data_IF_681916450895
#
_entry.id   IF_681916450895
#
_cell.length_a   1.000
_cell.length_b   1.000
_cell.length_c   1.000
_cell.angle_alpha   90.00
_cell.angle_beta   90.00
_cell.angle_gamma   90.00
#
_symmetry.space_group_name_H-M   'P 1'
#
loop_
_entity.id
_entity.type
_entity.pdbx_description
1 polymer ?
#
# COMPACT_ATOMS: atom_id res chain seq x y z
N UNK A 1 -68.56 -20.14 -8.69
CA UNK A 1 -67.10 -20.77 -8.98
C UNK A 1 -66.26 -19.46 -9.44
N UNK A 2 -66.34 -18.26 -8.50
CA UNK A 2 -65.50 -17.28 -8.59
C UNK A 2 -64.78 -16.89 -6.97
N UNK A 3 -63.80 -17.73 -6.31
CA UNK A 3 -63.55 -17.38 -5.14
C UNK A 3 -62.14 -18.33 -4.80
N UNK A 4 -61.64 -18.61 -6.02
CA UNK A 4 -60.20 -19.01 -5.78
C UNK A 4 -58.75 -18.31 -6.23
N UNK A 5 -59.47 -16.93 -7.03
CA UNK A 5 -58.39 -16.31 -7.58
C UNK A 5 -57.49 -15.25 -6.77
N UNK A 6 -58.01 -14.61 -5.82
CA UNK A 6 -58.23 -13.53 -4.97
C UNK A 6 -56.91 -14.09 -4.16
N UNK A 7 -56.35 -14.98 -3.48
CA UNK A 7 -55.56 -15.42 -2.96
C UNK A 7 -54.02 -15.54 -3.02
N UNK A 8 -53.67 -15.31 -4.28
CA UNK A 8 -51.88 -15.83 -4.68
C UNK A 8 -51.42 -14.57 -4.80
N UNK A 9 -52.01 -13.03 -4.07
CA UNK A 9 -51.30 -12.06 -4.62
C UNK A 9 -51.29 -11.21 -3.17
N UNK A 10 -50.42 -11.77 -2.27
CA UNK A 10 -48.89 -10.78 -2.12
C UNK A 10 -47.46 -11.80 -1.85
N UNK A 11 -47.32 -12.51 -2.45
CA UNK A 11 -45.96 -13.23 -2.34
C UNK A 11 -44.53 -12.17 -3.06
N UNK A 12 -44.97 -11.51 -3.58
CA UNK A 12 -44.07 -10.29 -4.04
C UNK A 12 -43.76 -8.84 -3.49
N UNK A 13 -44.03 -8.81 -2.45
CA UNK A 13 -43.82 -7.34 -2.09
C UNK A 13 -43.61 -7.65 -0.43
N UNK A 14 -41.71 -7.92 -0.46
CA UNK A 14 -41.17 -7.73 1.02
C UNK A 14 -39.99 -8.37 0.92
N UNK A 15 -38.77 -8.34 0.16
CA UNK A 15 -37.78 -8.54 -0.02
C UNK A 15 -36.78 -7.98 1.01
N UNK A 16 -36.81 -8.15 2.09
CA UNK A 16 -36.00 -7.04 2.91
C UNK A 16 -34.53 -6.64 2.23
N UNK A 17 -34.30 -5.59 1.45
CA UNK A 17 -33.26 -5.68 0.72
C UNK A 17 -31.83 -4.55 2.07
N UNK A 18 -30.98 -4.81 2.70
CA UNK A 18 -29.85 -4.83 3.72
C UNK A 18 -28.88 -3.90 2.71
N UNK A 19 -29.34 -2.17 2.74
CA UNK A 19 -27.92 -1.52 2.17
C UNK A 19 -27.12 -1.15 2.74
N UNK A 20 -25.87 -1.80 2.51
CA UNK A 20 -24.67 -1.57 3.29
C UNK A 20 -23.59 -0.64 3.05
N UNK A 21 -23.05 0.60 3.18
CA UNK A 21 -22.44 1.82 2.89
C UNK A 21 -21.01 1.94 3.76
N UNK A 22 -20.02 2.11 3.21
CA UNK A 22 -18.87 2.63 4.30
C UNK A 22 -18.34 3.57 3.56
N UNK A 23 -17.89 4.81 4.22
CA UNK A 23 -17.81 6.37 3.77
C UNK A 23 -15.77 6.43 4.37
N UNK A 24 -15.09 6.76 3.59
CA UNK A 24 -14.02 6.83 3.81
C UNK A 24 -13.43 7.93 3.71
N UNK A 25 -13.03 8.87 5.14
CA UNK A 25 -12.22 10.31 4.86
C UNK A 25 -10.72 9.96 5.29
N UNK A 26 -10.10 10.84 4.31
CA UNK A 26 -8.46 10.46 5.04
C UNK A 26 -8.71 12.33 5.30
N UNK A 27 -7.29 12.71 6.34
CA UNK A 27 -6.82 13.60 6.83
C UNK A 27 -5.17 13.60 6.30
N UNK A 28 -4.45 14.17 5.51
CA UNK A 28 -5.39 15.22 4.51
C UNK A 28 -6.59 14.99 3.34
N UNK A 29 -7.20 15.07 2.87
CA UNK A 29 -8.19 15.04 2.01
C UNK A 29 -7.22 14.47 0.66
N UNK A 30 -8.21 13.57 -0.23
CA UNK A 30 -7.43 13.91 -1.38
C UNK A 30 -5.93 12.42 -2.01
N UNK A 31 -6.56 11.52 -0.61
CA UNK A 31 -5.50 10.28 -0.71
C UNK A 31 -6.42 9.18 -1.47
N UNK A 32 -5.97 8.38 -2.15
CA UNK A 32 -6.03 7.25 -2.89
C UNK A 32 -6.34 6.18 -2.31
N UNK A 33 -7.16 5.58 -1.90
CA UNK A 33 -8.25 4.47 -1.52
C UNK A 33 -7.90 3.27 -1.98
N UNK A 34 -7.11 2.18 -1.02
CA UNK A 34 -7.89 0.99 -1.60
C UNK A 34 -8.41 0.15 -0.87
N UNK A 35 -8.97 -0.85 -1.00
CA UNK A 35 -10.02 -1.69 0.18
C UNK A 35 -9.61 -3.09 -0.52
N UNK A 36 -9.50 -4.00 0.64
CA UNK A 36 -8.89 -5.46 0.06
C UNK A 36 -8.02 -5.27 -1.22
N UNK A 37 -6.87 -4.46 -1.29
CA UNK A 37 -6.38 -4.53 -2.32
C UNK A 37 -6.74 -4.09 -4.05
N UNK A 38 -8.03 -3.77 -3.74
CA UNK A 38 -8.52 -3.03 -4.97
C UNK A 38 -8.69 -1.55 -4.76
N UNK A 39 -8.80 -0.90 -6.23
CA UNK A 39 -8.86 0.45 -5.93
C UNK A 39 -10.31 0.87 -5.82
N UNK A 40 -10.82 1.75 -4.97
CA UNK A 40 -11.43 2.49 -4.88
C UNK A 40 -12.12 3.91 -6.04
N UNK A 41 -11.05 4.51 -5.21
CA UNK A 41 -11.08 5.60 -5.31
C UNK A 41 -10.71 6.93 -4.98
N UNK A 42 -10.59 8.11 -4.97
CA UNK A 42 -9.91 8.94 -3.86
C UNK A 42 -10.64 10.13 -2.87
N UNK A 43 -10.27 10.24 -1.61
CA UNK A 43 -10.99 10.54 -0.56
C UNK A 43 -11.40 12.04 -0.55
N UNK A 44 -12.56 12.09 -0.24
CA UNK A 44 -13.84 11.15 0.84
C UNK A 44 -14.26 10.47 -0.41
N UNK A 45 -14.45 8.95 0.03
CA UNK A 45 -14.98 8.19 -1.36
C UNK A 45 -16.12 7.36 -0.37
N UNK A 46 -16.91 6.85 -0.89
CA UNK A 46 -18.12 6.07 -0.54
C UNK A 46 -18.25 4.72 -1.41
N UNK A 47 -17.91 3.39 -1.09
CA UNK A 47 -17.95 2.47 -1.14
C UNK A 47 -19.11 1.20 -0.41
N UNK A 48 -20.08 0.73 -1.46
CA UNK A 48 -20.71 -0.43 -0.70
C UNK A 48 -19.78 -1.31 -0.37
N UNK A 49 -20.59 -2.64 0.48
CA UNK A 49 -20.10 -3.52 1.10
C UNK A 49 -20.49 -4.54 1.58
N UNK A 50 -20.21 -5.98 1.48
CA UNK A 50 -21.17 -7.10 1.02
C UNK A 50 -20.37 -7.76 3.19
N UNK A 51 -19.75 -8.05 3.09
CA UNK A 51 -19.00 -8.87 4.32
C UNK A 51 -18.56 -7.73 5.47
N UNK A 52 -19.31 -8.17 6.71
CA UNK A 52 -18.81 -7.67 7.91
C UNK A 52 -17.81 -8.79 8.13
N UNK A 53 -16.66 -8.18 9.16
CA UNK A 53 -15.25 -8.81 9.88
C UNK A 53 -14.14 -7.51 9.37
N UNK A 54 -13.16 -7.78 9.29
CA UNK A 54 -11.72 -6.52 9.01
C UNK A 54 -11.42 -6.38 7.97
N UNK A 55 -11.37 -5.03 7.64
CA UNK A 55 -11.02 -5.13 5.88
C UNK A 55 -9.92 -4.70 6.13
N UNK A 56 -8.73 -4.65 4.93
CA UNK A 56 -7.57 -4.34 4.67
C UNK A 56 -7.78 -2.54 4.43
N UNK A 57 -7.79 -1.84 4.42
CA UNK A 57 -7.92 -0.14 3.83
C UNK A 57 -6.22 0.44 3.82
N UNK A 58 -5.97 0.50 2.48
CA UNK A 58 -4.53 1.20 2.36
C UNK A 58 -4.76 2.54 1.31
N UNK A 59 -4.26 4.00 2.07
CA UNK A 59 -4.31 5.28 1.67
C UNK A 59 -2.70 5.21 1.00
N UNK A 60 -3.06 6.29 -0.19
CA UNK A 60 -1.56 6.16 -0.53
C UNK A 60 -1.89 7.90 -1.23
N UNK A 61 -1.01 8.67 -0.36
CA UNK A 61 -1.09 9.83 -0.99
C UNK A 61 0.40 10.81 -0.91
N UNK A 62 0.85 11.33 -2.15
CA UNK A 62 1.56 12.10 -2.40
C UNK A 62 2.30 13.11 -1.35
N UNK A 63 3.80 12.76 -0.70
CA UNK A 63 4.20 13.74 0.37
C UNK A 63 3.88 12.83 1.39
N UNK A 64 3.10 12.28 1.56
CA UNK A 64 2.42 11.29 2.84
C UNK A 64 3.08 9.73 2.93
N UNK A 65 3.15 9.54 4.02
CA UNK A 65 3.38 8.06 4.16
C UNK A 65 2.10 7.31 4.21
N UNK A 66 2.67 6.13 2.92
CA UNK A 66 1.37 4.79 2.63
C UNK A 66 0.55 4.35 3.98
N UNK A 67 -0.46 4.71 4.56
CA UNK A 67 -0.94 4.14 5.90
C UNK A 67 -2.00 2.59 5.35
N UNK A 68 -1.56 1.90 5.63
CA UNK A 68 -2.56 0.55 5.88
C UNK A 68 -2.81 0.18 7.25
N UNK A 69 -4.06 0.23 6.99
CA UNK A 69 -5.14 -0.47 8.37
C UNK A 69 -5.82 -1.17 7.95
N UNK A 70 -5.78 -1.98 9.08
CA UNK A 70 -6.94 -3.48 9.48
C UNK A 70 -7.79 -2.82 10.08
N UNK A 71 -9.24 -2.73 8.99
CA UNK A 71 -10.17 -1.41 9.63
C UNK A 71 -11.32 -3.14 10.40
N UNK A 72 -11.74 -3.15 11.89
CA UNK A 72 -12.86 -3.68 12.35
C UNK A 72 -13.95 -3.42 12.06
N UNK A 73 -14.71 -4.25 11.04
CA UNK A 73 -16.56 -3.62 10.69
C UNK A 73 -17.05 -4.81 11.54
N UNK A 74 -17.63 -4.37 12.92
CA UNK A 74 -18.11 -5.74 13.47
C UNK A 74 -19.91 -6.10 13.11
N UNK A 75 -20.35 -6.94 12.95
CA UNK A 75 -21.42 -7.18 12.88
C UNK A 75 -22.25 -6.93 13.72
N UNK A 76 -23.64 -6.20 13.14
CA UNK A 76 -24.74 -5.41 14.09
C UNK A 76 -25.40 -6.67 15.03
N UNK A 77 -26.09 -5.98 15.62
CA UNK A 77 -26.59 -6.94 16.64
C UNK A 77 -27.65 -7.55 16.03
N UNK A 78 -28.44 -7.23 15.54
CA UNK A 78 -29.74 -8.18 15.08
C UNK A 78 -29.42 -8.92 13.72
N UNK A 79 -27.99 -9.46 13.23
CA UNK A 79 -27.27 -10.54 12.53
C UNK A 79 -26.44 -11.54 13.17
N UNK A 80 -27.54 -11.53 14.32
CA UNK A 80 -26.37 -12.56 15.67
C UNK A 80 -27.63 -13.92 15.94
N UNK A 81 -27.24 -14.77 15.19
CA UNK A 81 -28.71 -16.29 15.34
C UNK A 81 -28.87 -16.11 17.15
N UNK A 82 -30.21 -16.56 17.30
CA UNK A 82 -31.16 -16.81 16.04
C UNK A 82 -31.89 -15.53 16.22
N UNK A 83 -31.65 -13.97 16.72
CA UNK A 83 -32.19 -12.81 16.62
C UNK A 83 -32.38 -12.52 15.26
N UNK A 84 -31.35 -13.30 14.08
CA UNK A 84 -31.58 -12.68 12.90
C UNK A 84 -32.54 -13.15 12.30
N UNK A 85 -33.76 -14.16 12.46
CA UNK A 85 -34.54 -14.87 12.00
C UNK A 85 -36.08 -14.12 12.61
N UNK A 86 -35.46 -13.21 13.06
CA UNK A 86 -37.00 -12.57 13.65
C UNK A 86 -36.56 -11.26 13.19
N UNK A 87 -35.63 -10.44 13.08
CA UNK A 87 -35.84 -9.37 12.70
C UNK A 87 -35.64 -9.46 10.89
N UNK A 88 -35.10 -10.58 10.20
CA UNK A 88 -35.47 -10.48 8.65
C UNK A 88 -36.78 -10.88 8.53
N UNK A 89 -37.59 -11.84 9.69
CA UNK A 89 -38.72 -12.26 9.17
C UNK A 89 -40.07 -11.65 9.25
N UNK A 90 -39.72 -10.61 10.47
CA UNK A 90 -40.65 -9.62 10.98
C UNK A 90 -40.50 -7.89 10.67
N UNK A 91 -39.20 -7.39 10.11
CA UNK A 91 -38.85 -6.60 10.23
C UNK A 91 -39.69 -5.93 8.58
N UNK A 92 -40.50 -5.38 8.27
CA UNK A 92 -41.11 -4.49 7.25
C UNK A 92 -40.26 -3.47 6.67
N UNK A 93 -39.13 -3.10 6.99
CA UNK A 93 -38.16 -1.65 6.62
C UNK A 93 -37.50 -2.29 5.85
N UNK A 94 -36.71 -1.00 5.02
CA UNK A 94 -35.19 -1.05 5.01
C UNK A 94 -33.96 -1.14 5.77
N UNK A 95 -33.01 -2.10 5.91
CA UNK A 95 -31.75 -1.75 7.01
C UNK A 95 -31.39 -1.30 6.30
N UNK A 96 -30.99 0.26 6.34
CA UNK A 96 -29.41 1.09 5.92
C UNK A 96 -28.49 1.12 6.93
N UNK A 97 -27.10 0.37 6.88
CA UNK A 97 -26.22 0.46 7.27
C UNK A 97 -24.90 1.21 7.14
N UNK A 98 -24.85 2.50 7.30
CA UNK A 98 -23.56 3.59 6.92
C UNK A 98 -22.72 3.62 8.09
N UNK A 99 -21.36 3.53 7.52
CA UNK A 99 -20.21 3.33 8.05
C UNK A 99 -19.35 4.58 8.16
N UNK A 100 -18.65 5.83 8.87
CA UNK A 100 -17.51 6.38 8.25
C UNK A 100 -16.60 5.53 8.96
N UNK A 101 -15.36 5.82 8.56
CA UNK A 101 -14.11 5.61 8.70
C UNK A 101 -12.97 6.89 8.56
N UNK A 102 -12.74 7.52 9.63
CA UNK A 102 -12.00 8.29 9.78
C UNK A 102 -10.08 8.06 9.93
N UNK A 103 -9.49 8.43 8.79
CA UNK A 103 -7.71 7.98 8.77
C UNK A 103 -7.03 8.66 8.80
N UNK A 104 -6.11 9.54 9.49
CA UNK A 104 -4.99 10.49 9.59
C UNK A 104 -3.69 9.84 9.15
N UNK A 105 -2.81 10.41 7.85
CA UNK A 105 -1.81 9.81 7.38
C UNK A 105 -0.70 11.16 8.15
N UNK A 106 0.57 10.28 8.52
CA UNK A 106 1.46 11.32 8.41
C UNK A 106 2.20 11.13 7.73
N UNK A 107 2.93 12.92 7.23
CA UNK A 107 3.81 13.59 6.68
C UNK A 107 4.52 12.26 5.95
N UNK A 108 5.54 12.45 4.85
CA UNK A 108 6.65 11.47 4.39
C UNK A 108 7.72 12.33 5.00
N UNK A 109 8.05 11.37 5.85
CA UNK A 109 9.78 12.37 6.09
C UNK A 109 10.44 12.33 5.26
N UNK A 110 10.66 13.57 4.77
CA UNK A 110 11.92 13.40 3.33
C UNK A 110 13.35 13.45 4.18
N UNK A 111 13.95 12.16 4.38
CA UNK A 111 15.45 12.17 4.83
C UNK A 111 15.82 13.12 4.02
N UNK A 112 16.49 14.35 4.34
CA UNK A 112 17.72 15.12 3.81
C UNK A 112 18.78 14.37 2.84
N UNK A 113 19.19 14.75 1.33
CA UNK A 113 20.07 14.00 0.73
C UNK A 113 21.54 13.93 1.53
N UNK A 114 21.80 15.14 2.13
CA UNK A 114 22.67 15.00 3.34
C UNK A 114 22.75 14.36 3.84
N UNK A 115 21.88 13.98 4.51
CA UNK A 115 21.72 13.05 5.70
C UNK A 115 22.09 11.46 5.43
N UNK A 116 21.87 11.11 3.82
CA UNK A 116 21.72 10.19 3.27
C UNK A 116 23.37 9.65 3.24
N UNK A 117 23.43 10.92 2.39
CA UNK A 117 24.98 10.90 1.80
C UNK A 117 25.72 10.91 2.90
N UNK A 118 25.91 11.48 4.05
CA UNK A 118 26.53 11.47 5.21
C UNK A 118 26.60 10.09 5.77
N UNK A 119 25.18 9.07 5.78
CA UNK A 119 25.41 7.85 6.26
C UNK A 119 25.73 7.31 5.62
N UNK A 120 25.89 7.43 3.98
CA UNK A 120 26.88 6.70 3.45
C UNK A 120 28.27 6.57 3.42
N UNK A 121 28.90 7.92 3.61
CA UNK A 121 30.10 8.18 3.80
C UNK A 121 30.74 7.22 5.28
N UNK A 122 29.64 7.73 6.20
CA UNK A 122 30.51 7.18 6.96
C UNK A 122 30.29 5.35 7.12
N UNK A 123 29.70 5.09 6.39
CA UNK A 123 29.50 3.19 6.18
C UNK A 123 30.75 3.01 5.63
N UNK A 124 31.34 4.11 4.23
CA UNK A 124 32.05 3.57 3.57
C UNK A 124 33.66 4.26 3.88
N UNK A 125 33.60 5.14 5.44
CA UNK A 125 35.11 4.93 6.17
C UNK A 125 35.00 3.73 6.99
N UNK A 126 34.03 3.33 7.23
CA UNK A 126 33.51 1.51 8.39
C UNK A 126 34.19 0.90 7.59
N UNK A 127 33.76 0.61 6.13
CA UNK A 127 34.09 -0.45 5.53
C UNK A 127 36.01 -0.30 4.67
N UNK A 128 36.40 1.03 4.82
CA UNK A 128 37.68 1.13 4.59
C UNK A 128 38.39 0.38 5.76
N UNK A 129 38.23 0.89 6.58
CA UNK A 129 38.81 0.03 8.07
C UNK A 129 38.63 -1.33 8.47
N UNK A 130 38.19 -2.12 7.46
CA UNK A 130 38.37 -3.98 7.72
C UNK A 130 39.01 -4.43 7.09
N UNK A 131 40.22 -5.08 7.99
CA UNK A 131 41.08 -5.61 7.24
C UNK A 131 40.68 -6.74 5.75
N UNK A 132 41.81 -7.14 4.85
CA UNK A 132 41.25 -7.41 3.61
C UNK A 132 40.97 -9.29 4.16
N UNK A 133 39.42 -9.69 3.47
CA UNK A 133 38.76 -10.85 3.69
C UNK A 133 39.85 -11.36 2.99
N UNK A 134 40.52 -12.13 3.52
CA UNK A 134 41.60 -13.25 2.63
C UNK A 134 40.48 -14.21 1.89
N UNK A 135 40.75 -13.80 0.54
CA UNK A 135 40.76 -14.73 -0.83
C UNK A 135 41.05 -16.24 -0.08
N UNK A 136 40.36 -17.31 -0.28
CA UNK A 136 40.98 -18.61 -0.04
C UNK A 136 41.91 -18.42 -1.47
N UNK A 137 42.96 -19.33 -1.25
CA UNK A 137 43.94 -19.75 -2.80
C UNK A 137 42.81 -20.42 -3.61
N UNK A 138 43.23 -20.44 -4.81
CA UNK A 138 43.04 -21.40 -5.14
C UNK A 138 43.61 -23.04 -5.40
N UNK A 139 42.48 -23.77 -4.94
CA UNK A 139 43.22 -25.08 -4.26
C UNK A 139 44.50 -25.41 -5.08
N UNK A 140 45.97 -25.62 -4.89
CA UNK A 140 46.59 -26.48 -5.80
C UNK A 140 46.00 -28.26 -4.97
N UNK A 141 46.21 -28.69 -5.94
CA UNK A 141 46.09 -30.13 -5.62
C UNK A 141 46.69 -30.54 -4.42
N UNK A 142 45.86 -30.75 -3.51
CA UNK A 142 46.82 -31.49 -2.51
C UNK A 142 46.90 -33.25 -2.28
N UNK A 143 48.69 -33.50 -2.70
CA UNK A 143 48.94 -34.32 -2.30
C UNK A 143 48.77 -34.99 -1.31
N UNK A 144 47.63 -36.34 -0.53
CA UNK A 144 46.96 -36.12 0.59
C UNK A 144 48.48 -37.04 0.96
N UNK A 145 49.01 -36.62 1.90
CA UNK A 145 50.10 -37.20 3.02
C UNK A 145 48.69 -37.85 3.94
N UNK A 146 48.82 -38.88 4.64
CA UNK A 146 48.19 -39.36 6.02
C UNK A 146 48.83 -38.74 6.99
N UNK A 147 48.40 -37.38 7.77
CA UNK A 147 49.23 -37.05 8.94
C UNK A 147 48.29 -37.95 9.61
N UNK A 148 48.88 -38.34 11.10
CA UNK A 148 48.26 -38.61 12.39
C UNK A 148 47.32 -37.15 12.67
N UNK A 149 45.85 -37.95 12.89
CA UNK A 149 45.38 -36.96 13.72
C UNK A 149 45.30 -36.47 15.24
N UNK A 150 45.80 -35.88 15.89
CA UNK A 150 46.02 -35.27 17.13
C UNK A 150 44.33 -35.25 17.70
N UNK A 151 44.50 -36.02 18.61
CA UNK A 151 43.35 -35.77 19.24
C UNK A 151 42.63 -34.38 20.28
N UNK A 152 41.58 -34.19 19.42
CA UNK A 152 40.89 -32.65 20.08
C UNK A 152 40.52 -33.16 21.73
N UNK A 153 40.98 -31.59 22.37
CA UNK A 153 40.24 -31.59 24.01
C UNK A 153 38.46 -32.09 23.65
N UNK A 154 38.06 -32.88 24.42
CA UNK A 154 36.82 -33.17 24.68
C UNK A 154 35.56 -31.94 25.06
N UNK A 155 34.97 -31.18 24.10
CA UNK A 155 34.38 -30.21 24.29
C UNK A 155 33.42 -30.69 25.68
N UNK A 156 33.06 -29.81 26.71
CA UNK A 156 31.62 -30.25 28.02
C UNK A 156 30.38 -30.10 26.78
N UNK A 157 29.58 -31.23 27.49
CA UNK A 157 28.42 -31.01 26.64
C UNK A 157 27.25 -30.08 27.98
N UNK A 158 26.99 -29.22 26.30
CA UNK A 158 25.70 -28.99 27.02
C UNK A 158 25.13 -27.40 26.27
N UNK A 159 26.05 -26.85 25.35
CA UNK A 159 25.50 -25.96 24.25
C UNK A 159 25.04 -26.13 23.20
N UNK A 160 23.59 -26.48 23.12
CA UNK A 160 22.46 -27.15 22.02
C UNK A 160 22.61 -24.98 20.90
N UNK A 161 22.87 -24.92 20.16
CA UNK A 161 22.43 -23.68 19.50
C UNK A 161 21.26 -23.74 18.89
N UNK A 162 20.23 -22.97 19.31
CA UNK A 162 18.68 -22.64 18.37
C UNK A 162 19.23 -22.59 17.04
N UNK A 163 19.23 -23.66 16.46
CA UNK A 163 19.28 -23.74 14.62
C UNK A 163 17.44 -23.07 14.54
N UNK A 164 17.74 -21.72 14.04
CA UNK A 164 16.58 -21.16 13.43
C UNK A 164 16.64 -21.95 11.79
N UNK A 165 15.78 -22.94 11.88
CA UNK A 165 15.23 -23.02 10.52
C UNK A 165 15.85 -22.12 9.28
N UNK A 166 16.73 -22.24 8.11
CA UNK A 166 16.96 -21.94 6.90
C UNK A 166 15.71 -21.98 6.13
N UNK A 167 15.07 -20.88 5.41
CA UNK A 167 14.14 -21.61 4.37
C UNK A 167 15.35 -22.20 3.05
N UNK A 168 14.55 -23.43 2.43
CA UNK A 168 15.39 -24.01 1.36
C UNK A 168 15.31 -22.57 0.68
N UNK A 169 16.71 -23.19 -0.40
CA UNK A 169 17.17 -22.19 -1.10
C UNK A 169 16.06 -22.08 -1.95
N UNK A 170 15.60 -20.76 -2.92
CA UNK A 170 14.60 -20.92 -4.34
C UNK A 170 16.01 -21.00 -5.30
N UNK A 171 16.03 -22.72 -5.48
CA UNK A 171 16.36 -22.65 -7.33
C UNK A 171 16.25 -21.32 -7.65
N UNK A 172 17.62 -20.96 -8.18
CA UNK A 172 18.39 -19.74 -8.91
C UNK A 172 17.11 -20.03 -10.22
N UNK A 173 15.97 -19.15 -10.54
CA UNK A 173 15.40 -19.23 -11.70
C UNK A 173 16.38 -18.82 -12.89
N UNK A 174 16.60 -19.44 -13.97
CA UNK A 174 17.46 -18.69 -15.04
C UNK A 174 16.58 -18.00 -15.41
N UNK A 175 17.64 -16.38 -15.46
CA UNK A 175 17.53 -15.18 -15.77
C UNK A 175 17.32 -15.28 -17.03
N UNK A 176 15.93 -14.71 -17.51
CA UNK A 176 15.39 -14.44 -18.70
C UNK A 176 16.75 -13.18 -19.37
N UNK A 177 17.41 -13.19 -20.59
CA UNK A 177 18.22 -12.90 -21.05
C UNK A 177 17.89 -11.38 -21.38
N UNK A 178 18.27 -10.35 -20.73
CA UNK A 178 17.97 -8.90 -20.77
C UNK A 178 17.15 -8.68 -22.33
N UNK A 179 15.93 -7.54 -22.31
CA UNK A 179 15.88 -7.41 -23.65
C UNK A 179 16.51 -6.46 -24.66
N UNK A 180 17.62 -6.72 -25.58
CA UNK A 180 18.10 -6.29 -26.52
C UNK A 180 17.81 -4.66 -26.81
N UNK A 181 17.93 -3.66 -26.50
CA UNK A 181 17.55 -2.55 -26.32
C UNK A 181 17.84 -2.28 -27.47
N UNK A 182 17.31 -2.39 -28.44
CA UNK A 182 16.96 -1.91 -30.12
C UNK A 182 17.27 -0.39 -29.98
N UNK A 183 18.37 0.39 -30.25
CA UNK A 183 18.14 2.16 -30.59
C UNK A 183 17.35 2.18 -31.59
N UNK A 184 16.55 3.40 -31.66
CA UNK A 184 15.97 3.71 -32.78
C UNK A 184 16.52 4.77 -33.14
N UNK A 185 17.91 4.39 -33.91
CA UNK A 185 18.19 5.76 -34.71
C UNK A 185 18.05 5.66 -35.99
N UNK A 186 17.40 5.52 -36.73
CA UNK A 186 17.29 5.40 -38.06
C UNK A 186 15.62 6.33 -38.68
N UNK A 187 15.19 7.40 -38.18
CA UNK A 187 14.16 8.44 -38.23
C UNK A 187 14.70 9.60 -39.24
N UNK A 188 14.48 10.52 -39.94
CA UNK A 188 15.44 11.55 -40.61
C UNK A 188 15.01 12.86 -39.92
N UNK A 189 16.23 12.87 -39.67
CA UNK A 189 16.32 14.33 -39.23
C UNK A 189 16.11 15.37 -38.93
N UNK A 190 14.78 15.52 -38.16
CA UNK A 190 13.99 17.36 -38.57
C UNK A 190 15.21 18.28 -37.98
N UNK A 191 15.62 19.41 -38.60
CA UNK A 191 16.69 20.28 -37.97
C UNK A 191 16.33 21.08 -36.70
N UNK A 192 16.58 20.96 -35.63
CA UNK A 192 16.36 21.86 -34.45
C UNK A 192 16.34 23.30 -34.61
N UNK A 193 15.22 24.12 -34.61
CA UNK A 193 15.57 25.45 -34.89
C UNK A 193 15.33 25.94 -33.33
N UNK A 194 16.68 27.21 -32.78
CA UNK A 194 16.70 27.48 -31.98
C UNK A 194 15.81 28.59 -31.61
N UNK A 195 15.18 29.03 -30.27
CA UNK A 195 14.15 29.44 -29.56
C UNK A 195 13.93 31.27 -30.61
N UNK A 196 12.86 31.36 -30.89
CA UNK A 196 12.28 32.65 -31.48
C UNK A 196 11.49 33.44 -30.13
N UNK A 197 12.74 34.25 -29.67
CA UNK A 197 12.20 35.73 -28.69
C UNK A 197 10.58 35.80 -28.97
N UNK A 198 9.74 36.20 -28.44
CA UNK A 198 8.53 36.56 -28.92
C UNK A 198 8.92 38.19 -28.16
N UNK A 199 9.11 38.99 -29.12
CA UNK A 199 9.16 40.40 -28.77
C UNK A 199 7.55 41.10 -28.67
N UNK A 200 7.46 41.78 -27.41
CA UNK A 200 6.68 42.81 -27.37
C UNK A 200 4.95 42.51 -27.57
N UNK A 201 4.23 42.94 -26.38
CA UNK A 201 3.38 44.05 -26.20
C UNK A 201 2.78 44.12 -24.75
N UNK A 202 3.60 45.13 -24.37
CA UNK A 202 2.92 45.60 -22.76
C UNK A 202 1.46 45.91 -22.70
N UNK A 203 0.77 44.69 -22.16
CA UNK A 203 -0.42 45.82 -21.54
C UNK A 203 -0.85 46.02 -20.08
N UNK A 204 -1.35 47.10 -19.99
CA UNK A 204 -1.11 47.76 -18.10
C UNK A 204 -1.52 46.83 -17.59
N UNK A 205 -1.10 46.59 -16.36
CA UNK A 205 -1.70 45.52 -15.45
C UNK A 205 -2.88 46.93 -14.58
N UNK A 206 -4.01 46.57 -14.69
CA UNK A 206 -5.39 47.00 -14.14
C UNK A 206 -5.29 46.20 -12.60
N UNK A 207 -5.01 47.32 -11.52
CA UNK A 207 -5.48 46.85 -10.35
C UNK A 207 -6.60 47.13 -9.96
N UNK A 208 -7.11 46.10 -9.30
CA UNK A 208 -8.16 45.97 -8.14
C UNK A 208 -8.28 47.06 -7.32
N UNK A 209 -9.33 48.12 -6.91
CA UNK A 209 -9.55 49.40 -5.97
C UNK A 209 -9.92 48.67 -4.88
N UNK A 210 -9.31 49.23 -4.07
CA UNK A 210 -9.32 48.85 -2.40
C UNK A 210 -10.24 49.37 -1.76
N UNK A 211 -11.01 48.64 -1.12
CA UNK A 211 -11.36 49.19 0.81
C UNK A 211 -12.17 49.87 0.72
N UNK A 212 -13.82 50.33 1.67
CA UNK A 212 -13.13 50.41 3.18
C UNK A 212 -14.11 49.38 3.58
N UNK A 213 -13.19 48.67 5.09
CA UNK A 213 -13.34 48.71 6.17
C UNK A 213 -14.67 49.74 6.34
N UNK A 214 -15.35 48.58 7.56
CA UNK A 214 -15.89 48.32 8.43
C UNK A 214 -15.39 48.25 9.35
N UNK A 215 -15.67 49.12 10.59
CA UNK A 215 -15.35 49.01 12.30
C UNK A 215 -16.21 48.51 13.04
N UNK A 216 -16.17 47.91 13.74
CA UNK A 216 -17.42 47.02 14.98
C UNK A 216 -18.07 48.00 15.35
N UNK A 217 -19.22 48.00 15.91
CA UNK A 217 -20.13 47.89 17.11
C UNK A 217 -20.35 46.60 18.16
#
# INVERSE_FOLDING_TARGET
MFWCALFIAPLLSGAGCVQRRMTIKSNPPGALVYVDDYQIGTTPVSTDFIYYGTRKIRLVKDGYETLTVRQPIPLPWYQIFPLDFVTENIWPGEIRDERVVDLSMLPAASVAPEEVVARAQQLRAGNASLPPVPLPPPAAPRLVTPQPIPAAPLSPPGFVAPSKNLPPSLQQEPIPSAPTFISPDAGPRFPITAPTTPSGSSAPFSAPPGSPLDTPM
#
